data_IF_116891885180
#
_entry.id   IF_116891885180
#
_cell.length_a   1.000
_cell.length_b   1.000
_cell.length_c   1.000
_cell.angle_alpha   90.00
_cell.angle_beta   90.00
_cell.angle_gamma   90.00
#
_symmetry.space_group_name_H-M   'P 1'
#
loop_
_entity.id
_entity.type
_entity.pdbx_description
1 polymer ?
#
# COMPACT_ATOMS: atom_id res chain seq x y z
N UNK A 1 -6.41 -17.18 -17.77
CA UNK A 1 -5.09 -17.07 -17.30
C UNK A 1 -5.17 -17.55 -16.00
N UNK A 2 -4.59 -18.69 -15.60
CA UNK A 2 -4.66 -19.07 -14.16
C UNK A 2 -2.95 -18.58 -13.55
N UNK A 3 -2.96 -17.13 -13.27
CA UNK A 3 -1.34 -16.98 -12.48
C UNK A 3 -1.00 -18.10 -11.70
N UNK A 4 0.37 -18.74 -11.38
CA UNK A 4 0.66 -19.54 -10.30
C UNK A 4 1.03 -18.90 -9.47
N UNK A 5 0.03 -18.67 -8.22
CA UNK A 5 0.46 -18.17 -6.88
C UNK A 5 1.83 -17.99 -6.50
N UNK A 6 2.86 -19.21 -6.68
CA UNK A 6 4.29 -18.77 -7.34
C UNK A 6 5.00 -17.85 -7.31
N UNK A 7 4.69 -17.82 -8.90
CA UNK A 7 5.61 -16.88 -9.43
C UNK A 7 4.56 -15.26 -9.06
N UNK A 8 3.44 -15.11 -8.52
CA UNK A 8 3.36 -13.68 -8.03
C UNK A 8 4.38 -13.29 -6.26
N UNK A 9 4.39 -14.68 -5.67
CA UNK A 9 4.76 -14.40 -4.47
C UNK A 9 6.43 -14.29 -5.26
N UNK A 10 6.83 -15.04 -6.26
CA UNK A 10 8.64 -14.64 -6.90
C UNK A 10 8.44 -13.15 -7.21
N UNK A 11 7.82 -12.17 -7.89
CA UNK A 11 7.62 -11.59 -8.63
C UNK A 11 7.84 -10.52 -7.40
N UNK A 12 6.70 -10.06 -6.22
CA UNK A 12 6.73 -9.76 -5.46
C UNK A 12 7.84 -9.58 -4.13
N UNK A 13 8.82 -10.99 -4.17
CA UNK A 13 9.60 -10.50 -3.45
C UNK A 13 10.48 -9.75 -4.15
N UNK A 14 11.18 -10.23 -5.49
CA UNK A 14 12.00 -9.68 -6.25
C UNK A 14 11.62 -7.80 -6.50
N UNK A 15 10.38 -7.15 -6.44
CA UNK A 15 10.24 -6.27 -6.02
C UNK A 15 10.26 -5.83 -4.97
N UNK A 16 10.20 -5.94 -4.31
CA UNK A 16 10.40 -5.58 -2.30
C UNK A 16 12.52 -5.55 -2.13
N UNK A 17 12.85 -6.84 -2.77
CA UNK A 17 14.44 -7.39 -2.56
C UNK A 17 14.90 -5.48 -3.42
N UNK A 18 14.34 -5.27 -4.64
CA UNK A 18 14.81 -3.89 -5.79
C UNK A 18 14.64 -2.93 -4.84
N UNK A 19 13.37 -3.08 -4.25
CA UNK A 19 12.86 -1.72 -3.44
C UNK A 19 13.60 -1.21 -2.57
N UNK A 20 14.06 -2.32 -1.57
CA UNK A 20 15.36 -2.01 -0.59
C UNK A 20 16.22 -1.83 -0.64
N UNK A 21 16.81 -2.18 -1.73
CA UNK A 21 18.34 -2.07 -2.41
C UNK A 21 18.17 -0.42 -2.84
N UNK A 22 17.11 -0.11 -3.59
CA UNK A 22 17.06 1.38 -3.85
C UNK A 22 17.14 2.56 -3.22
N UNK A 23 16.57 1.92 -2.04
CA UNK A 23 16.51 2.65 -0.62
C UNK A 23 17.56 2.53 0.51
N UNK A 24 18.77 1.74 0.22
CA UNK A 24 19.55 1.27 1.23
C UNK A 24 20.07 3.06 1.08
N UNK A 25 21.01 3.10 0.34
CA UNK A 25 21.90 4.45 0.43
C UNK A 25 21.35 5.59 0.48
N UNK A 26 21.60 6.69 0.94
CA UNK A 26 20.92 8.26 0.87
C UNK A 26 20.90 8.70 -0.61
N UNK A 27 21.24 8.74 -1.69
CA UNK A 27 21.40 8.90 -2.81
C UNK A 27 20.21 8.19 -3.54
N UNK A 28 20.46 7.26 -3.53
CA UNK A 28 19.72 6.12 -4.49
C UNK A 28 17.85 6.19 -3.84
N UNK A 29 17.81 6.41 -2.00
CA UNK A 29 16.92 6.91 -1.61
C UNK A 29 16.18 8.47 -1.93
N UNK A 30 16.65 9.52 -2.15
CA UNK A 30 16.87 10.63 -2.39
C UNK A 30 16.06 10.43 -4.03
N UNK A 31 16.96 9.26 -4.75
CA UNK A 31 16.62 9.95 -6.52
C UNK A 31 15.20 8.63 -6.57
N UNK A 32 15.22 7.72 -6.06
CA UNK A 32 14.05 6.59 -6.15
C UNK A 32 12.92 6.94 -5.23
N UNK A 33 12.54 7.71 -3.98
CA UNK A 33 11.46 7.69 -3.33
C UNK A 33 11.85 9.45 -2.81
N UNK A 34 12.00 10.56 -3.65
CA UNK A 34 12.28 11.66 -2.74
C UNK A 34 10.84 12.11 -1.47
N UNK A 35 11.47 12.85 -0.44
CA UNK A 35 10.43 12.90 0.64
C UNK A 35 8.70 13.36 0.18
N UNK A 36 8.78 14.21 -0.82
CA UNK A 36 7.55 14.53 -1.58
C UNK A 36 6.52 13.78 -2.49
N UNK A 37 7.18 12.04 -2.69
CA UNK A 37 6.97 11.13 -3.96
C UNK A 37 5.79 10.79 -3.07
N UNK A 38 5.79 9.81 -1.84
CA UNK A 38 4.96 9.00 -1.32
C UNK A 38 3.75 10.20 -0.29
N UNK A 39 3.28 9.46 -0.06
CA UNK A 39 1.77 9.71 0.60
C UNK A 39 2.44 10.13 2.14
N UNK A 40 2.24 11.21 2.82
CA UNK A 40 2.78 11.86 4.57
C UNK A 40 1.54 12.46 5.34
N UNK A 41 1.57 11.85 6.28
CA UNK A 41 0.57 12.61 7.37
C UNK A 41 1.22 13.72 8.15
N UNK A 42 0.84 14.60 8.14
CA UNK A 42 1.58 15.67 8.98
C UNK A 42 1.20 15.21 10.37
N UNK A 43 1.56 14.73 11.40
CA UNK A 43 1.32 14.28 12.82
C UNK A 43 1.00 15.19 13.37
N UNK A 44 1.61 16.33 13.50
CA UNK A 44 0.94 17.38 14.15
C UNK A 44 -0.71 18.20 14.60
N UNK A 45 -1.02 18.31 12.54
CA UNK A 45 -2.19 18.53 12.10
C UNK A 45 -3.22 17.65 11.75
N UNK A 46 -2.77 16.10 11.32
CA UNK A 46 -3.15 15.13 11.23
C UNK A 46 -4.10 15.38 9.65
N UNK A 47 -3.04 16.77 9.08
CA UNK A 47 -3.39 16.83 7.73
C UNK A 47 -2.26 15.71 6.52
N UNK A 48 -3.72 14.95 5.53
CA UNK A 48 -3.04 14.13 4.35
C UNK A 48 -2.35 15.05 3.53
N UNK A 49 -1.04 14.65 3.51
CA UNK A 49 -0.38 15.71 2.32
C UNK A 49 0.33 14.25 0.99
N UNK A 50 -0.86 14.86 -0.17
CA UNK A 50 -0.82 13.70 -1.35
C UNK A 50 0.61 13.64 -1.74
N UNK A 51 0.96 12.45 -2.14
CA UNK A 51 2.69 12.39 -2.77
C UNK A 51 2.27 12.91 -4.31
N UNK A 52 3.78 13.06 -4.72
CA UNK A 52 3.78 13.78 -6.45
C UNK A 52 3.69 12.48 -7.28
N UNK A 53 3.40 11.32 -7.04
CA UNK A 53 3.24 9.95 -7.56
C UNK A 53 1.99 10.23 -8.42
N UNK A 54 0.95 10.98 -8.22
CA UNK A 54 -0.38 11.30 -9.23
C UNK A 54 -0.17 11.97 -9.56
N UNK A 55 1.10 12.95 -9.82
CA UNK A 55 0.56 13.72 -10.63
C UNK A 55 1.63 13.28 -12.17
N UNK A 56 2.27 12.45 -12.18
CA UNK A 56 3.50 11.81 -12.83
C UNK A 56 2.01 11.46 -13.74
N UNK A 57 2.54 11.64 -15.40
CA UNK A 57 1.91 11.71 -16.20
C UNK A 57 2.55 9.98 -16.60
N UNK A 58 1.29 9.00 -15.88
CA UNK A 58 1.59 7.43 -15.94
C UNK A 58 1.34 6.98 -17.61
N UNK A 59 2.31 7.03 -17.96
CA UNK A 59 2.04 5.66 -19.25
C UNK A 59 2.67 4.21 -18.36
N UNK A 60 2.53 4.52 -17.34
CA UNK A 60 2.07 2.70 -16.52
C UNK A 60 1.07 2.59 -16.16
N UNK A 61 0.95 1.87 -14.97
CA UNK A 61 -0.14 0.91 -14.85
C UNK A 61 -1.50 1.21 -15.21
N UNK A 62 -2.54 1.08 -15.93
CA UNK A 62 -3.58 1.27 -16.71
C UNK A 62 -4.73 0.65 -15.30
N UNK A 63 -5.73 1.53 -14.84
CA UNK A 63 -6.48 1.09 -14.15
C UNK A 63 -6.85 -0.64 -14.52
N UNK A 64 -6.75 -1.66 -13.33
CA UNK A 64 -7.28 -2.58 -13.72
C UNK A 64 -8.77 -2.73 -14.02
N UNK A 65 -8.69 -3.91 -15.12
CA UNK A 65 -10.58 -3.65 -15.65
C UNK A 65 -11.14 -4.68 -14.45
N UNK A 66 -12.06 -4.44 -14.03
CA UNK A 66 -12.63 -5.03 -12.85
C UNK A 66 -12.88 -6.46 -13.30
N UNK A 67 -11.72 -7.75 -12.56
CA UNK A 67 -11.88 -8.64 -13.00
C UNK A 67 -13.59 -9.33 -12.56
N UNK A 68 -14.16 -9.70 -13.29
CA UNK A 68 -15.41 -10.40 -12.83
C UNK A 68 -14.97 -12.03 -12.05
N UNK A 69 -15.17 -11.83 -11.03
CA UNK A 69 -15.17 -13.61 -10.28
C UNK A 69 -14.71 -13.01 -8.81
N UNK A 70 -15.37 -12.29 -7.77
CA UNK A 70 -14.68 -12.41 -6.55
C UNK A 70 -14.67 -13.62 -5.47
N UNK A 71 -14.69 -15.00 -6.17
CA UNK A 71 -14.26 -16.00 -5.27
C UNK A 71 -12.92 -15.56 -4.13
N UNK A 72 -12.72 -14.87 -3.48
CA UNK A 72 -11.58 -15.01 -2.55
C UNK A 72 -12.11 -16.31 -1.47
N UNK A 73 -10.67 -16.87 -1.31
CA UNK A 73 -10.75 -17.94 -0.65
C UNK A 73 -11.16 -17.78 0.86
N UNK A 74 -12.45 -18.87 1.33
CA UNK A 74 -12.67 -18.97 2.73
C UNK A 74 -11.55 -17.86 3.64
N UNK A 75 -10.34 -18.57 3.72
CA UNK A 75 -9.87 -17.75 4.36
C UNK A 75 -8.88 -16.33 4.40
N UNK A 76 -9.49 -16.40 3.12
CA UNK A 76 -8.52 -14.99 3.01
C UNK A 76 -10.16 -13.91 3.76
N UNK A 77 -10.76 -14.25 4.13
CA UNK A 77 -12.45 -13.70 4.29
C UNK A 77 -12.19 -13.93 5.93
N UNK A 78 -12.39 -14.77 6.19
CA UNK A 78 -11.62 -14.99 7.75
C UNK A 78 -10.45 -14.13 8.17
N UNK A 79 -9.73 -14.17 7.56
CA UNK A 79 -8.24 -13.29 7.94
C UNK A 79 -9.09 -11.50 7.94
N UNK A 80 -9.38 -11.45 6.57
CA UNK A 80 -9.91 -9.68 6.55
C UNK A 80 -10.70 -9.82 8.13
N UNK A 81 -12.32 -10.34 8.53
CA UNK A 81 -12.84 -10.43 9.23
C UNK A 81 -11.97 -9.97 10.80
N UNK A 82 -11.20 -11.04 10.58
CA UNK A 82 -10.40 -11.17 12.04
C UNK A 82 -9.36 -9.76 12.38
N UNK A 83 -8.86 -9.59 10.72
CA UNK A 83 -8.27 -8.29 11.08
C UNK A 83 -9.01 -6.68 11.39
N UNK A 84 -10.45 -6.88 10.57
CA UNK A 84 -11.14 -5.71 11.20
C UNK A 84 -11.78 -5.71 12.62
N UNK A 85 -12.21 -6.80 13.02
CA UNK A 85 -12.28 -6.39 14.70
C UNK A 85 -11.23 -6.22 15.41
N UNK A 86 -9.80 -6.62 15.03
CA UNK A 86 -8.76 -6.24 15.72
C UNK A 86 -8.07 -4.70 15.97
N UNK A 87 -8.66 -4.28 14.74
CA UNK A 87 -8.03 -2.95 13.72
C UNK A 87 -9.27 -1.34 14.59
N UNK A 88 -10.44 -2.71 14.72
CA UNK A 88 -11.59 -1.45 15.20
C UNK A 88 -11.72 -1.41 16.86
N UNK A 89 -11.29 -2.57 17.15
CA UNK A 89 -11.36 -3.29 18.76
C UNK A 89 -10.08 -2.85 19.81
N UNK A 90 -9.53 -4.05 20.12
CA UNK A 90 -8.76 -3.87 20.97
C UNK A 90 -7.50 -3.45 20.51
N UNK A 91 -7.31 -3.42 19.18
CA UNK A 91 -6.29 -2.58 18.79
C UNK A 91 -6.31 -1.02 17.71
N UNK A 92 -7.37 -0.96 18.52
CA UNK A 92 -7.76 0.69 18.10
C UNK A 92 -6.58 1.60 18.63
N UNK A 93 -5.99 2.64 17.95
CA UNK A 93 -5.27 3.77 18.46
C UNK A 93 -5.92 5.21 18.26
N UNK A 94 -5.63 5.81 19.47
CA UNK A 94 -6.18 7.43 19.39
C UNK A 94 -6.42 8.39 18.43
N UNK A 95 -5.02 8.33 17.36
CA UNK A 95 -5.39 8.69 16.03
C UNK A 95 -6.68 8.15 14.99
N UNK A 96 -6.81 7.10 15.05
CA UNK A 96 -7.78 6.78 14.36
C UNK A 96 -9.12 7.23 14.04
N UNK A 97 -9.50 7.84 14.96
CA UNK A 97 -11.17 8.87 15.17
C UNK A 97 -10.63 9.96 14.50
N UNK A 98 -9.43 10.79 14.25
CA UNK A 98 -8.90 11.74 13.80
C UNK A 98 -9.89 11.82 12.14
N UNK A 99 -9.31 10.65 11.98
CA UNK A 99 -9.64 10.21 10.44
C UNK A 99 -11.13 9.60 9.80
N UNK A 100 -11.57 9.49 10.20
CA UNK A 100 -13.22 9.40 10.46
C UNK A 100 -13.94 10.74 10.75
N UNK A 101 -13.82 11.84 11.54
CA UNK A 101 -14.29 13.33 11.25
C UNK A 101 -14.23 14.45 9.83
N UNK A 102 -13.75 13.81 9.06
CA UNK A 102 -13.17 14.32 7.54
C UNK A 102 -14.15 14.20 6.42
#
# INVERSE_FOLDING_TARGET
MRYDPDDARNIIIAICCLHNMLRTDVVGRAMYTPPSYIDVEDELTGNFLPGDWRNEQVQGLVRFQNQRGHRHANRSLALREMWCEYFNGVGAVPWQDRVVDH
#
